data_IF_476736267995
#
_entry.id   IF_476736267995
#
_cell.length_a   1.000
_cell.length_b   1.000
_cell.length_c   1.000
_cell.angle_alpha   90.00
_cell.angle_beta   90.00
_cell.angle_gamma   90.00
#
_symmetry.space_group_name_H-M   'P 1'
#
loop_
_entity.id
_entity.type
_entity.pdbx_description
1 polymer ?
#
# COMPACT_ATOMS: atom_id res chain seq x y z
N UNK A 1 -8.67 -7.76 -12.88
CA UNK A 1 -8.45 -7.23 -11.41
C UNK A 1 -6.91 -6.82 -12.62
N UNK A 2 -6.68 -5.46 -11.62
CA UNK A 2 -4.83 -5.48 -11.93
C UNK A 2 -4.24 -6.01 -11.22
N UNK A 3 -2.76 -6.19 -12.09
CA UNK A 3 -2.23 -7.41 -11.32
C UNK A 3 -1.46 -6.51 -9.85
N UNK A 4 -0.98 -7.66 -9.02
CA UNK A 4 -0.49 -7.59 -7.52
C UNK A 4 0.90 -6.27 -7.68
N UNK A 5 1.82 -6.71 -8.39
CA UNK A 5 3.06 -6.11 -8.85
C UNK A 5 2.66 -4.16 -9.48
N UNK A 6 2.03 -4.71 -10.12
CA UNK A 6 1.57 -3.16 -10.76
C UNK A 6 1.33 -2.30 -9.62
N UNK A 7 0.08 -2.38 -9.54
CA UNK A 7 -0.32 -1.89 -7.70
C UNK A 7 0.48 -1.45 -6.30
N UNK A 8 1.48 -2.79 -6.27
CA UNK A 8 2.08 -2.56 -5.51
C UNK A 8 3.36 -1.06 -5.86
N UNK A 9 3.77 -1.05 -7.14
CA UNK A 9 5.14 0.18 -7.89
C UNK A 9 3.93 1.05 -7.65
N UNK A 10 3.04 1.54 -8.17
CA UNK A 10 1.85 2.79 -7.98
C UNK A 10 1.93 3.05 -6.63
N UNK A 11 1.45 2.05 -6.00
CA UNK A 11 1.74 2.16 -4.22
C UNK A 11 3.05 3.35 -3.94
N UNK A 12 4.03 2.37 -4.41
CA UNK A 12 5.61 2.18 -3.95
C UNK A 12 6.18 3.81 -3.95
N UNK A 13 5.78 4.23 -5.20
CA UNK A 13 5.84 5.33 -6.24
C UNK A 13 5.33 6.72 -5.33
N UNK A 14 3.92 6.31 -5.70
CA UNK A 14 3.15 7.46 -4.55
C UNK A 14 4.14 7.83 -3.04
N UNK A 15 4.27 6.85 -2.71
CA UNK A 15 4.69 7.20 -1.13
C UNK A 15 5.89 7.39 -1.12
N UNK A 16 6.77 6.99 -2.19
CA UNK A 16 8.21 7.84 -2.14
C UNK A 16 7.76 9.27 -2.63
N UNK A 17 7.06 10.13 -4.08
CA UNK A 17 6.85 11.05 -4.22
C UNK A 17 6.56 12.19 -3.37
N UNK A 18 5.30 11.42 -2.86
CA UNK A 18 4.68 12.40 -1.69
C UNK A 18 5.37 12.80 -0.19
N UNK A 19 6.04 11.60 -0.18
CA UNK A 19 6.85 11.36 1.32
C UNK A 19 7.80 12.46 1.42
N UNK A 20 8.72 12.81 -0.02
CA UNK A 20 9.60 13.23 -0.21
C UNK A 20 9.07 14.90 -0.15
N UNK A 21 8.04 14.66 -1.21
CA UNK A 21 7.32 16.48 -1.36
C UNK A 21 6.56 16.88 0.64
N UNK A 22 5.61 16.30 0.95
CA UNK A 22 5.83 16.11 2.86
C UNK A 22 6.90 17.08 3.11
N UNK A 23 8.14 16.15 3.29
CA UNK A 23 9.44 16.08 3.78
C UNK A 23 10.11 17.65 3.55
N UNK A 24 10.36 17.94 2.19
CA UNK A 24 10.44 19.42 2.03
C UNK A 24 9.55 20.58 1.87
N UNK A 25 8.50 20.27 1.54
CA UNK A 25 7.55 21.38 1.94
C UNK A 25 7.12 21.43 3.09
N UNK A 26 6.86 20.62 4.09
CA UNK A 26 6.16 20.83 5.51
C UNK A 26 8.25 21.56 6.30
N UNK A 27 7.84 22.50 7.31
CA UNK A 27 9.08 22.90 7.49
C UNK A 27 9.29 22.14 8.62
N UNK A 28 10.28 22.34 9.11
CA UNK A 28 10.75 21.23 10.24
C UNK A 28 11.00 19.97 10.30
N UNK A 29 10.82 19.01 9.35
CA UNK A 29 10.53 17.56 9.16
C UNK A 29 11.38 16.47 10.13
N UNK A 30 11.54 15.95 11.14
CA UNK A 30 12.39 15.47 11.69
C UNK A 30 12.98 14.34 10.80
N UNK A 31 14.09 13.79 10.77
CA UNK A 31 14.71 12.79 9.34
C UNK A 31 13.62 11.73 9.51
N UNK A 32 13.07 11.21 10.72
CA UNK A 32 12.07 10.01 10.79
C UNK A 32 10.99 9.93 10.00
N UNK A 33 10.77 11.65 9.08
CA UNK A 33 9.58 11.53 8.20
C UNK A 33 10.19 10.86 6.68
N UNK A 34 11.33 10.86 6.38
CA UNK A 34 11.67 10.00 5.02
C UNK A 34 11.48 8.61 5.77
N UNK A 35 11.65 8.25 6.54
CA UNK A 35 10.37 6.48 7.00
C UNK A 35 9.78 6.11 5.57
N UNK A 36 8.70 7.33 5.31
CA UNK A 36 7.74 6.74 4.62
C UNK A 36 8.13 6.32 3.08
N UNK A 37 8.93 7.19 2.59
CA UNK A 37 9.50 7.34 1.29
C UNK A 37 10.38 6.25 1.17
N UNK A 38 11.37 5.94 2.68
CA UNK A 38 11.99 4.38 2.50
C UNK A 38 10.90 3.21 2.69
N UNK A 39 10.01 3.24 3.29
CA UNK A 39 8.73 2.21 2.89
C UNK A 39 8.27 2.11 1.63
N UNK A 40 8.30 2.83 1.17
CA UNK A 40 7.92 3.13 -0.65
C UNK A 40 9.21 2.76 -1.42
N UNK A 41 10.32 2.80 -0.67
CA UNK A 41 11.28 1.94 -1.59
C UNK A 41 11.69 0.23 -1.39
N UNK A 42 11.39 0.38 -0.12
CA UNK A 42 11.16 -1.39 0.51
C UNK A 42 9.89 -2.33 -0.70
N UNK A 43 8.42 -1.01 -0.82
CA UNK A 43 7.54 -1.67 -1.27
C UNK A 43 8.20 -2.33 -3.19
N UNK A 44 8.66 -1.14 -3.81
CA UNK A 44 9.19 -1.05 -5.03
C UNK A 44 10.49 -2.44 -4.89
N UNK A 45 11.23 -2.69 -4.01
CA UNK A 45 12.35 -3.65 -4.10
C UNK A 45 11.30 -5.02 -3.65
N UNK A 46 10.19 -5.37 -3.16
CA UNK A 46 8.80 -6.56 -3.01
C UNK A 46 8.15 -6.77 -4.42
N UNK A 47 8.08 -5.97 -5.29
CA UNK A 47 7.55 -5.70 -6.56
C UNK A 47 8.09 -7.23 -7.61
N UNK A 48 9.14 -7.67 -7.72
CA UNK A 48 10.05 -8.40 -8.33
C UNK A 48 9.37 -9.95 -7.67
N UNK A 49 9.52 -9.97 -6.54
CA UNK A 49 8.87 -11.04 -5.95
C UNK A 49 7.28 -11.48 -5.90
N UNK A 50 6.43 -10.24 -6.27
CA UNK A 50 5.28 -9.88 -6.40
C UNK A 50 5.06 -11.06 -7.75
N UNK A 51 5.93 -10.52 -8.51
CA UNK A 51 5.72 -10.95 -10.28
C UNK A 51 5.88 -12.30 -10.17
N UNK A 52 6.82 -13.01 -9.33
CA UNK A 52 6.93 -14.47 -9.25
C UNK A 52 5.58 -14.97 -8.17
N UNK A 53 4.67 -14.16 -8.02
CA UNK A 53 3.64 -14.87 -7.19
C UNK A 53 4.01 -15.77 -5.75
N UNK A 54 5.32 -15.03 -5.34
CA UNK A 54 5.70 -15.71 -4.12
C UNK A 54 4.78 -15.52 -3.08
N UNK A 55 4.36 -16.39 -2.17
CA UNK A 55 2.82 -16.31 -1.59
C UNK A 55 3.19 -15.48 -0.09
N UNK A 56 4.56 -16.06 0.32
CA UNK A 56 5.13 -15.29 1.67
C UNK A 56 5.03 -13.55 1.63
N UNK A 57 5.78 -13.47 0.42
CA UNK A 57 6.20 -11.88 0.15
C UNK A 57 4.58 -11.43 -0.18
N UNK A 58 3.41 -11.96 -1.30
CA UNK A 58 2.19 -11.37 -1.01
C UNK A 58 1.38 -10.74 0.10
N UNK A 59 1.52 -12.01 1.26
CA UNK A 59 0.87 -11.83 2.88
C UNK A 59 1.58 -10.63 3.78
N UNK A 60 2.87 -10.66 3.36
CA UNK A 60 3.82 -9.62 4.18
C UNK A 60 3.42 -8.64 3.46
N UNK A 61 3.56 -8.11 2.22
CA UNK A 61 3.08 -6.70 1.20
C UNK A 61 1.41 -6.21 1.93
N UNK A 62 0.80 -7.17 1.92
CA UNK A 62 -0.53 -6.93 1.79
C UNK A 62 -0.87 -6.18 3.15
N UNK A 63 -0.05 -6.89 4.59
CA UNK A 63 0.18 -6.49 5.86
C UNK A 63 0.50 -5.53 6.06
N UNK A 64 1.91 -5.16 5.96
CA UNK A 64 2.60 -3.70 5.72
C UNK A 64 1.99 -3.22 5.24
N UNK A 65 1.25 -2.76 3.89
CA UNK A 65 0.79 -1.61 3.00
C UNK A 65 -0.81 -1.17 4.15
N UNK A 66 -1.42 -2.33 4.45
CA UNK A 66 -2.47 -1.98 5.61
C UNK A 66 -2.10 -1.23 6.87
N UNK A 67 -0.96 -1.86 7.43
CA UNK A 67 -0.82 -1.36 8.48
C UNK A 67 -0.30 0.14 8.49
N UNK A 68 0.60 0.83 7.34
CA UNK A 68 0.91 2.23 6.54
C UNK A 68 -0.37 2.86 6.31
N UNK A 69 -1.30 2.62 5.47
CA UNK A 69 -2.78 3.12 5.98
C UNK A 69 -3.21 3.74 7.27
N UNK A 70 -3.24 2.62 7.85
CA UNK A 70 -3.80 2.87 9.45
C UNK A 70 -2.98 3.86 9.98
N UNK A 71 -1.82 3.65 10.22
CA UNK A 71 -0.21 4.62 10.91
C UNK A 71 -0.10 5.95 10.57
N UNK A 72 -0.86 6.22 8.61
CA UNK A 72 -0.81 7.08 8.31
C UNK A 72 -2.21 8.49 8.58
N UNK A 73 -3.34 7.12 8.29
CA UNK A 73 -4.40 7.57 9.05
C UNK A 73 -4.80 8.30 10.03
N UNK A 74 -3.57 7.82 11.12
CA UNK A 74 -4.11 8.03 12.53
C UNK A 74 -3.17 9.33 12.73
N UNK A 75 -2.25 9.64 11.78
CA UNK A 75 -1.67 11.50 12.13
C UNK A 75 -2.29 12.58 11.55
N UNK A 76 -3.61 11.97 10.89
CA UNK A 76 -4.23 12.74 9.75
C UNK A 76 -5.09 14.00 11.40
N UNK A 77 -5.03 15.09 11.69
CA UNK A 77 -5.71 15.97 12.28
C UNK A 77 -7.24 15.83 11.99
N UNK A 78 -7.88 15.55 13.68
CA UNK A 78 -8.68 15.70 13.38
C UNK A 78 -9.96 17.29 13.13
N UNK A 79 -8.65 18.09 13.55
CA UNK A 79 -9.64 19.52 13.09
C UNK A 79 -10.18 19.84 11.64
N UNK A 80 -11.23 20.94 12.21
CA UNK A 80 -11.96 21.55 11.03
C UNK A 80 -11.09 21.91 9.62
N UNK A 81 -10.01 22.52 10.27
CA UNK A 81 -8.82 22.92 9.12
C UNK A 81 -8.03 21.96 9.02
N UNK A 82 -7.93 21.49 7.36
CA UNK A 82 -6.80 20.86 6.55
C UNK A 82 -6.09 21.20 6.15
N UNK A 83 -4.46 21.21 6.79
CA UNK A 83 -3.56 21.77 6.60
C UNK A 83 -2.84 20.80 5.43
N UNK A 84 -2.06 21.33 4.88
CA UNK A 84 -1.18 20.70 3.72
C UNK A 84 -0.67 19.26 4.29
N UNK A 85 -0.24 19.24 5.54
CA UNK A 85 0.03 17.75 5.70
C UNK A 85 -1.02 17.00 6.31
N UNK A 86 -2.05 17.40 6.60
CA UNK A 86 -3.00 16.94 6.63
C UNK A 86 -3.86 15.88 5.36
N UNK A 87 -3.73 16.47 4.26
CA UNK A 87 -3.59 16.47 2.81
C UNK A 87 -2.68 15.58 2.27
N UNK A 88 -1.04 15.46 2.62
CA UNK A 88 -0.26 14.68 2.11
C UNK A 88 -0.41 13.38 2.70
N UNK A 89 -0.38 13.53 4.14
CA UNK A 89 -0.74 12.18 5.04
C UNK A 89 -1.93 11.41 4.33
N UNK A 90 -3.19 11.91 4.35
CA UNK A 90 -4.44 11.42 3.55
C UNK A 90 -3.98 10.75 2.50
N UNK A 91 -3.31 11.19 1.17
CA UNK A 91 -3.38 10.95 0.34
C UNK A 91 -2.02 9.72 0.48
N UNK A 92 -1.44 9.60 0.78
CA UNK A 92 -0.65 8.73 0.91
C UNK A 92 -0.66 7.32 1.75
N UNK A 93 -2.09 7.63 2.97
CA UNK A 93 -2.82 6.82 3.45
C UNK A 93 -3.72 5.72 2.53
N UNK A 94 -4.63 7.12 1.75
CA UNK A 94 -5.82 6.95 0.70
C UNK A 94 -5.41 5.59 -0.01
N UNK A 95 -3.83 5.62 -0.68
CA UNK A 95 -2.92 5.13 -2.10
C UNK A 95 -2.66 3.89 -1.01
N UNK A 96 -2.19 3.47 0.17
CA UNK A 96 -2.02 2.08 0.75
C UNK A 96 -3.38 1.44 0.84
N UNK A 97 -4.29 2.01 1.48
CA UNK A 97 -5.81 1.78 1.44
C UNK A 97 -6.32 1.17 0.14
N UNK A 98 -6.23 1.75 -0.78
CA UNK A 98 -6.87 1.25 -2.07
C UNK A 98 -5.90 0.06 -2.46
N UNK A 99 -4.76 0.17 -2.73
CA UNK A 99 -3.49 -0.52 -2.76
C UNK A 99 -4.05 -2.22 -1.95
N UNK A 100 -4.08 -2.34 -0.99
CA UNK A 100 -4.49 -3.53 0.32
C UNK A 100 -5.73 -3.80 -0.15
N UNK A 101 -6.94 -3.31 -0.33
CA UNK A 101 -8.28 -3.30 -1.32
C UNK A 101 -7.69 -4.17 -2.29
N UNK A 102 -7.41 -3.89 -3.79
CA UNK A 102 -6.88 -4.88 -4.64
C UNK A 102 -6.23 -5.60 -4.10
N UNK A 103 -5.40 -6.05 -3.31
CA UNK A 103 -4.50 -7.17 -2.36
C UNK A 103 -5.59 -8.17 -2.09
N UNK A 104 -6.26 -7.84 -1.23
CA UNK A 104 -7.30 -8.71 -0.47
C UNK A 104 -8.17 -8.91 -1.59
N UNK A 105 -8.82 -8.64 -2.86
CA UNK A 105 -9.93 -8.63 -3.60
C UNK A 105 -8.92 -9.66 -4.35
N UNK A 106 -8.09 -9.47 -4.75
CA UNK A 106 -6.98 -10.67 -5.22
C UNK A 106 -7.02 -12.15 -4.52
N UNK A 107 -6.85 -12.04 -3.38
CA UNK A 107 -7.13 -13.26 -2.45
C UNK A 107 -8.85 -13.84 -2.38
N UNK A 108 -9.09 -13.30 -2.52
CA UNK A 108 -10.55 -13.99 -2.10
C UNK A 108 -10.70 -14.37 -3.47
N UNK A 109 -10.09 -14.06 -5.03
CA UNK A 109 -11.19 -14.34 -6.02
C UNK A 109 -10.02 -15.54 -6.64
N UNK A 110 -8.79 -15.80 -6.00
CA UNK A 110 -8.45 -16.78 -6.08
C UNK A 110 -8.91 -17.77 -5.44
N UNK A 111 -9.33 -17.76 -4.56
CA UNK A 111 -9.82 -18.76 -3.01
C UNK A 111 -10.97 -18.74 -3.96
N UNK A 112 -12.03 -18.06 -4.86
CA UNK A 112 -13.43 -18.20 -4.97
C UNK A 112 -12.92 -19.43 -6.55
N UNK A 113 -11.76 -19.06 -7.08
CA UNK A 113 -11.95 -19.59 -8.00
C UNK A 113 -11.40 -21.40 -8.01
N UNK A 114 -10.35 -21.66 -6.94
CA UNK A 114 -10.41 -23.07 -6.69
C UNK A 114 -11.05 -23.62 -5.96
N UNK A 115 -12.22 -23.07 -4.90
CA UNK A 115 -13.57 -23.66 -4.76
C UNK A 115 -14.26 -24.30 -5.76
N UNK A 116 -14.45 -23.79 -6.90
CA UNK A 116 -15.28 -23.54 -7.84
C UNK A 116 -14.46 -24.80 -9.08
N UNK A 117 -13.08 -24.95 -9.20
CA UNK A 117 -12.33 -25.89 -9.72
C UNK A 117 -12.62 -27.21 -8.98
N UNK A 118 -12.69 -27.41 -7.76
CA UNK A 118 -12.58 -28.80 -7.33
C UNK A 118 -14.57 -29.11 -7.52
N UNK A 119 -15.32 -28.54 -7.70
CA UNK A 119 -16.74 -29.13 -8.24
C UNK A 119 -16.48 -29.50 -9.68
N UNK A 120 -15.98 -29.08 -10.32
CA UNK A 120 -16.00 -29.53 -12.15
C UNK A 120 -15.41 -30.92 -12.09
N UNK A 121 -14.05 -31.70 -11.14
CA UNK A 121 -13.45 -32.80 -11.14
C UNK A 121 -14.51 -33.30 -10.26
N UNK A 122 -15.16 -33.41 -9.55
CA UNK A 122 -16.40 -34.25 -9.08
C UNK A 122 -17.60 -34.55 -9.91
N UNK A 123 -17.83 -34.42 -11.32
CA UNK A 123 -18.87 -34.83 -11.94
C UNK A 123 -18.41 -35.41 -13.65
#
# INVERSE_FOLDING_TARGET
>A
MAHSYVINSINGLVLILVGLTRYVVIPDQPVTALAVPVFGLLLLACTYHLRKHNRFVFHTVTSLTLLAAVLLSLQVSADASWSTQDVLLLLMGLSCFIATLFFVGSFVRERRLRDRSVYKDDL
#
